data_IF_035746069059
#
_entry.id   IF_035746069059
#
_cell.length_a   1.000
_cell.length_b   1.000
_cell.length_c   1.000
_cell.angle_alpha   90.00
_cell.angle_beta   90.00
_cell.angle_gamma   90.00
#
_symmetry.space_group_name_H-M   'P 1'
#
loop_
_entity.id
_entity.type
_entity.pdbx_description
1 polymer ?
#
# COMPACT_ATOMS: atom_id res chain seq x y z
N UNK A 1 38.10 27.62 -42.03
CA UNK A 1 36.54 27.22 -41.91
C UNK A 1 35.89 26.54 -40.99
N UNK A 2 35.67 26.77 -40.19
CA UNK A 2 34.65 25.90 -39.35
C UNK A 2 33.33 26.03 -39.90
N UNK A 3 32.21 25.36 -39.48
CA UNK A 3 30.77 25.23 -39.89
C UNK A 3 30.71 24.61 -40.73
N UNK A 4 29.92 23.25 -40.40
CA UNK A 4 28.75 22.48 -40.64
C UNK A 4 28.63 20.57 -40.68
N UNK A 5 28.74 20.49 -39.17
CA UNK A 5 28.64 19.13 -38.95
C UNK A 5 28.14 19.00 -37.69
N UNK A 6 27.16 20.00 -37.44
CA UNK A 6 26.33 19.92 -35.82
C UNK A 6 24.48 19.75 -36.40
N UNK A 7 24.51 19.55 -37.45
CA UNK A 7 22.75 19.59 -37.61
C UNK A 7 21.70 18.17 -37.83
N UNK A 8 22.64 17.26 -37.83
CA UNK A 8 22.32 15.55 -38.28
C UNK A 8 21.40 15.24 -37.15
N UNK A 9 22.37 14.91 -35.74
CA UNK A 9 22.27 14.36 -34.60
C UNK A 9 20.95 15.09 -33.87
N UNK A 10 20.09 15.80 -33.87
CA UNK A 10 19.29 17.01 -33.29
C UNK A 10 18.24 16.33 -33.62
N UNK A 11 18.03 15.63 -34.83
CA UNK A 11 16.62 15.33 -35.54
C UNK A 11 16.20 14.00 -35.26
N UNK A 12 17.39 13.21 -35.33
CA UNK A 12 16.66 11.19 -34.74
C UNK A 12 16.58 11.88 -33.07
N UNK A 13 16.80 12.27 -32.23
CA UNK A 13 16.01 12.85 -30.72
C UNK A 13 15.22 13.34 -30.02
N UNK A 14 14.53 14.18 -31.63
CA UNK A 14 13.15 14.85 -31.73
C UNK A 14 12.05 13.78 -31.80
N UNK A 15 12.27 12.75 -32.70
CA UNK A 15 11.58 11.74 -33.52
C UNK A 15 11.71 10.09 -32.18
N UNK A 16 12.11 10.37 -31.30
CA UNK A 16 12.07 8.89 -30.07
C UNK A 16 11.04 9.45 -28.79
N UNK A 17 10.85 10.59 -28.53
CA UNK A 17 10.25 11.25 -27.42
C UNK A 17 8.84 11.62 -27.78
N UNK A 18 8.33 11.72 -29.57
CA UNK A 18 7.15 11.18 -29.70
C UNK A 18 6.32 10.01 -29.70
N UNK A 19 7.18 8.86 -29.12
CA UNK A 19 6.45 7.77 -29.09
C UNK A 19 5.89 6.89 -27.87
N UNK A 20 6.49 7.60 -26.93
CA UNK A 20 6.05 7.63 -25.73
C UNK A 20 5.02 7.76 -24.66
N UNK A 21 4.22 9.36 -26.18
CA UNK A 21 3.02 9.70 -25.60
C UNK A 21 1.79 9.15 -26.59
N UNK A 22 2.10 7.79 -26.83
CA UNK A 22 1.14 6.75 -26.72
C UNK A 22 -0.15 6.36 -25.34
N UNK A 23 -0.71 7.55 -25.51
CA UNK A 23 -2.09 6.82 -24.97
C UNK A 23 -2.51 6.00 -23.74
N UNK A 24 -1.44 6.53 -22.98
CA UNK A 24 -2.58 6.34 -21.40
C UNK A 24 -3.66 6.65 -21.11
N UNK A 25 -4.87 6.65 -21.93
CA UNK A 25 -6.09 6.92 -22.60
C UNK A 25 -6.16 6.34 -21.02
N UNK A 26 -6.63 7.01 -19.76
CA UNK A 26 -7.33 6.66 -18.80
C UNK A 26 -8.93 6.24 -19.60
N UNK A 27 -9.48 5.58 -20.08
CA UNK A 27 -10.91 5.05 -20.72
C UNK A 27 -11.90 6.10 -19.97
N UNK A 28 -12.18 7.17 -19.54
CA UNK A 28 -13.46 7.49 -18.84
C UNK A 28 -14.44 6.69 -18.88
N UNK A 29 -14.82 5.89 -18.18
CA UNK A 29 -15.88 5.23 -18.15
C UNK A 29 -17.53 5.58 -17.46
N UNK A 30 -17.46 7.11 -17.69
CA UNK A 30 -18.34 7.54 -16.65
C UNK A 30 -19.61 7.34 -16.56
N UNK A 31 -20.06 6.33 -18.02
CA UNK A 31 -21.72 6.29 -18.29
C UNK A 31 -22.07 5.16 -19.19
N UNK A 32 -20.80 3.89 -18.82
CA UNK A 32 -21.20 2.38 -18.99
C UNK A 32 -21.87 1.84 -17.93
N UNK A 33 -23.21 1.81 -18.26
CA UNK A 33 -24.18 0.52 -17.44
C UNK A 33 -22.91 -0.53 -16.75
N UNK A 34 -22.49 -1.22 -17.55
CA UNK A 34 -21.94 -2.37 -16.90
C UNK A 34 -21.16 -1.90 -16.18
N UNK A 35 -20.18 -0.64 -16.08
CA UNK A 35 -18.99 -0.51 -15.06
C UNK A 35 -19.73 -0.06 -13.73
N UNK A 36 -20.85 0.88 -13.79
CA UNK A 36 -21.50 1.00 -12.53
C UNK A 36 -22.10 -0.07 -12.10
N UNK A 37 -23.27 -1.43 -13.21
CA UNK A 37 -22.91 -2.99 -12.42
C UNK A 37 -22.10 -3.55 -11.25
N UNK A 38 -20.84 -3.23 -12.20
CA UNK A 38 -19.68 -4.20 -11.09
C UNK A 38 -19.28 -3.34 -9.90
N UNK A 39 -19.64 -2.03 -10.07
CA UNK A 39 -19.43 -1.42 -8.58
C UNK A 39 -20.53 -1.45 -7.45
N UNK A 40 -21.69 -1.86 -7.99
CA UNK A 40 -23.01 -1.70 -7.51
C UNK A 40 -22.86 -3.44 -6.71
N UNK A 41 -22.14 -4.27 -7.43
CA UNK A 41 -21.96 -5.67 -7.38
C UNK A 41 -20.56 -6.13 -6.11
N UNK A 42 -19.43 -5.10 -6.24
CA UNK A 42 -18.37 -5.04 -5.23
C UNK A 42 -18.83 -4.18 -4.21
N UNK A 43 -20.32 -3.35 -3.97
CA UNK A 43 -20.06 -2.98 -2.74
C UNK A 43 -21.34 -4.26 -1.97
N UNK A 44 -22.10 -4.95 -3.09
CA UNK A 44 -22.95 -6.04 -2.22
C UNK A 44 -21.88 -7.10 -1.44
N UNK A 45 -20.74 -7.13 -2.73
CA UNK A 45 -20.00 -8.52 -2.20
C UNK A 45 -19.25 -8.13 -0.36
N UNK A 46 -19.13 -6.93 -0.60
CA UNK A 46 -18.43 -6.18 0.75
C UNK A 46 -19.31 -6.13 1.35
N UNK A 47 -20.30 -5.64 1.87
CA UNK A 47 -21.42 -6.00 2.66
C UNK A 47 -21.46 -7.30 3.04
N UNK A 48 -22.06 -8.15 2.52
CA UNK A 48 -21.94 -9.82 1.98
C UNK A 48 -20.69 -10.17 3.13
N UNK A 49 -20.04 -9.93 3.34
CA UNK A 49 -18.50 -10.40 3.97
C UNK A 49 -18.47 -9.26 5.42
N UNK A 50 -19.05 -8.53 6.23
CA UNK A 50 -19.06 -8.07 7.08
C UNK A 50 -19.96 -9.60 8.45
N UNK A 51 -19.00 -8.91 9.61
CA UNK A 51 -18.72 -10.11 10.49
C UNK A 51 -18.40 -9.61 11.62
N UNK A 52 -18.60 -10.04 13.08
CA UNK A 52 -18.45 -8.99 14.03
C UNK A 52 -17.19 -10.12 14.34
N UNK A 53 -16.51 -11.29 14.32
CA UNK A 53 -15.37 -11.95 14.62
C UNK A 53 -14.70 -12.34 12.82
N UNK A 54 -13.61 -12.14 13.24
CA UNK A 54 -12.69 -12.69 11.84
C UNK A 54 -11.41 -13.31 12.16
N UNK A 55 -11.37 -14.44 11.59
CA UNK A 55 -10.15 -15.12 11.82
C UNK A 55 -8.72 -14.22 11.12
N UNK A 56 -7.85 -13.44 11.49
CA UNK A 56 -6.50 -12.81 11.09
C UNK A 56 -5.44 -13.86 11.26
N UNK A 57 -4.64 -14.10 10.53
CA UNK A 57 -3.34 -15.00 10.52
C UNK A 57 -2.05 -13.86 11.21
N UNK A 58 -1.18 -14.09 12.00
CA UNK A 58 0.24 -13.22 12.30
C UNK A 58 -0.40 -12.31 12.92
N UNK A 59 -1.18 -12.32 14.12
CA UNK A 59 -1.36 -11.39 14.36
C UNK A 59 -0.31 -10.95 15.67
N UNK A 60 -0.15 -9.42 16.22
CA UNK A 60 0.77 -8.89 17.26
C UNK A 60 -0.29 -8.60 18.71
N UNK A 61 0.17 -8.61 19.71
CA UNK A 61 0.34 -7.92 21.06
C UNK A 61 -0.33 -6.83 20.77
N UNK A 62 0.50 -5.98 20.27
CA UNK A 62 0.61 -4.21 20.20
C UNK A 62 0.27 -4.13 18.77
N UNK A 63 0.09 -2.70 18.79
CA UNK A 63 0.37 -1.75 17.28
C UNK A 63 2.28 -1.58 16.94
N UNK A 64 2.73 -1.49 18.09
CA UNK A 64 4.48 -1.19 18.07
C UNK A 64 4.64 -2.65 17.67
N UNK A 65 4.24 -3.94 18.22
CA UNK A 65 4.68 -5.47 17.80
C UNK A 65 4.44 -5.56 16.68
N UNK A 66 3.48 -5.18 15.66
CA UNK A 66 2.71 -5.54 14.80
C UNK A 66 4.21 -4.67 13.56
N UNK A 67 4.53 -3.55 13.63
CA UNK A 67 5.18 -3.41 12.75
C UNK A 67 6.79 -3.20 12.70
N UNK A 68 7.23 -3.64 14.40
CA UNK A 68 8.18 -4.66 14.38
C UNK A 68 8.64 -5.92 13.33
N UNK A 69 7.07 -7.19 13.93
CA UNK A 69 7.30 -8.09 13.25
C UNK A 69 7.45 -8.43 11.35
N UNK A 70 6.68 -7.34 11.26
CA UNK A 70 6.59 -7.03 9.77
C UNK A 70 7.61 -6.37 9.15
N UNK A 71 8.25 -5.59 9.78
CA UNK A 71 9.43 -5.39 9.34
C UNK A 71 11.13 -6.41 9.18
N UNK A 72 10.62 -6.89 11.09
CA UNK A 72 11.60 -7.98 10.96
C UNK A 72 11.29 -9.00 9.48
N UNK A 73 10.30 -9.49 9.42
CA UNK A 73 9.92 -10.65 8.09
C UNK A 73 10.44 -10.20 6.93
N UNK A 74 10.18 -8.82 6.59
CA UNK A 74 10.32 -8.40 5.37
C UNK A 74 12.35 -8.22 5.17
N UNK A 75 12.71 -7.76 6.24
CA UNK A 75 14.53 -7.80 5.95
C UNK A 75 15.19 -9.87 6.36
N UNK A 76 13.91 -10.23 6.71
CA UNK A 76 13.97 -11.83 6.29
C UNK A 76 13.39 -12.15 5.01
N UNK A 77 13.42 -11.51 4.29
CA UNK A 77 12.61 -11.74 3.06
C UNK A 77 11.32 -12.62 2.81
N UNK A 78 10.72 -12.83 3.93
CA UNK A 78 9.57 -12.78 4.21
C UNK A 78 7.87 -11.75 4.13
N UNK A 79 8.31 -10.67 2.77
CA UNK A 79 7.59 -10.40 2.47
C UNK A 79 5.86 -10.17 2.71
N UNK A 80 5.20 -11.22 2.49
CA UNK A 80 3.42 -11.67 3.04
C UNK A 80 3.58 -11.99 4.70
N UNK A 81 4.05 -12.15 5.23
CA UNK A 81 3.75 -12.19 6.73
C UNK A 81 3.63 -10.94 7.35
N UNK A 82 2.79 -10.95 8.41
CA UNK A 82 2.51 -9.85 9.04
C UNK A 82 1.96 -8.96 9.03
N UNK A 83 1.66 -8.81 7.94
CA UNK A 83 0.81 -7.22 6.41
C UNK A 83 -1.12 -8.59 6.17
N UNK A 84 -1.48 -7.57 6.47
CA UNK A 84 -2.84 -8.32 5.65
C UNK A 84 -2.53 -8.45 4.21
N UNK A 85 -3.74 -9.88 4.03
CA UNK A 85 -3.17 -10.75 2.70
C UNK A 85 -4.23 -9.89 1.61
N UNK A 86 -4.50 -10.82 0.67
CA UNK A 86 -5.41 -10.01 -0.05
C UNK A 86 -6.67 -10.26 0.29
N UNK A 87 -7.14 -11.65 0.87
CA UNK A 87 -8.01 -11.94 1.62
C UNK A 87 -8.22 -11.28 2.63
N UNK A 88 -7.74 -10.97 3.33
CA UNK A 88 -7.75 -10.35 4.55
C UNK A 88 -8.27 -8.41 3.85
N UNK A 89 -7.77 -8.13 3.46
CA UNK A 89 -7.44 -6.66 2.91
C UNK A 89 -9.21 -6.32 2.46
N UNK A 90 -9.54 -7.67 1.44
CA UNK A 90 -10.63 -7.58 0.91
C UNK A 90 -11.96 -7.89 1.36
N UNK A 91 -12.04 -9.15 2.16
CA UNK A 91 -12.96 -9.32 3.18
C UNK A 91 -13.06 -8.87 4.46
N UNK A 92 -11.79 -8.24 5.02
CA UNK A 92 -12.05 -7.80 6.34
C UNK A 92 -11.98 -5.99 6.48
N UNK A 93 -10.49 -6.09 5.60
CA UNK A 93 -10.63 -4.33 6.26
C UNK A 93 -11.55 -3.43 5.10
N UNK A 94 -11.94 -4.02 3.41
CA UNK A 94 -12.74 -3.08 3.10
C UNK A 94 -14.15 -3.20 2.97
N UNK A 95 -14.34 -4.64 3.48
CA UNK A 95 -15.77 -4.61 3.94
C UNK A 95 -15.95 -4.07 5.13
N UNK A 96 -15.54 -3.61 6.04
CA UNK A 96 -15.61 -2.76 7.55
C UNK A 96 -15.09 -1.16 6.97
N UNK A 97 -14.67 -0.61 5.89
CA UNK A 97 -14.48 0.76 5.68
C UNK A 97 -15.28 1.45 4.30
N UNK A 98 -16.27 0.14 4.18
CA UNK A 98 -17.43 0.42 2.72
C UNK A 98 -17.74 1.81 2.80
N UNK A 99 -17.87 2.62 4.24
CA UNK A 99 -19.05 3.73 4.70
C UNK A 99 -17.86 4.82 3.89
N UNK A 100 -16.42 4.47 4.25
CA UNK A 100 -14.94 5.48 4.44
C UNK A 100 -14.83 6.24 3.36
N UNK A 101 -15.62 6.43 2.22
CA UNK A 101 -15.48 7.16 0.77
C UNK A 101 -13.75 6.40 0.02
N UNK A 102 -13.55 5.42 0.22
CA UNK A 102 -12.36 4.47 -0.22
C UNK A 102 -12.37 4.43 -1.73
N UNK A 103 -11.32 3.73 -2.40
CA UNK A 103 -11.46 3.50 -3.69
C UNK A 103 -12.58 2.64 -3.89
N UNK A 104 -12.65 1.49 -3.17
CA UNK A 104 -13.71 0.50 -3.71
C UNK A 104 -15.11 0.73 -3.91
N UNK A 105 -14.86 2.75 -3.43
CA UNK A 105 -16.58 3.00 -3.67
C UNK A 105 -17.20 3.45 -4.95
N UNK A 106 -15.99 3.70 -5.61
CA UNK A 106 -15.71 4.72 -6.97
C UNK A 106 -15.22 3.70 -8.21
N UNK A 107 -14.49 2.42 -7.60
CA UNK A 107 -14.37 1.66 -9.02
C UNK A 107 -14.99 0.19 -8.33
N UNK A 108 -14.73 -1.09 -9.47
CA UNK A 108 -14.87 -2.16 -9.39
C UNK A 108 -13.90 -3.20 -8.41
N UNK A 109 -14.09 -3.92 -7.92
CA UNK A 109 -12.98 -4.34 -6.65
C UNK A 109 -12.26 -5.26 -7.06
N UNK A 110 -12.21 -5.34 -8.29
CA UNK A 110 -10.78 -5.99 -9.05
C UNK A 110 -9.84 -4.85 -9.29
N UNK A 111 -10.09 -4.08 -9.96
CA UNK A 111 -9.69 -2.61 -10.13
C UNK A 111 -8.95 -2.11 -8.76
N UNK A 112 -9.80 -1.89 -7.92
CA UNK A 112 -9.36 -1.44 -6.42
C UNK A 112 -8.17 -1.98 -6.05
N UNK A 113 -8.42 -3.43 -5.85
CA UNK A 113 -7.07 -4.25 -5.63
C UNK A 113 -5.92 -4.24 -6.44
N UNK A 114 -5.95 -4.01 -7.87
CA UNK A 114 -4.94 -4.05 -8.75
C UNK A 114 -3.99 -2.98 -8.47
N UNK A 115 -5.03 -1.62 -8.00
CA UNK A 115 -3.78 -0.41 -7.34
C UNK A 115 -3.52 -0.70 -6.07
N UNK A 116 -4.36 -0.95 -5.18
CA UNK A 116 -3.84 -1.30 -4.34
C UNK A 116 -2.35 -2.17 -4.28
N UNK A 117 -2.73 -3.29 -5.04
CA UNK A 117 -1.58 -4.23 -4.93
C UNK A 117 -0.33 -3.48 -5.68
N UNK A 118 -0.18 -2.96 -6.84
CA UNK A 118 1.14 -2.14 -7.43
C UNK A 118 1.56 -0.83 -6.54
N UNK A 119 0.52 -0.86 -5.40
CA UNK A 119 1.19 0.32 -4.80
C UNK A 119 1.75 0.12 -3.56
N UNK A 120 1.29 -1.44 -3.07
CA UNK A 120 1.97 -2.09 -1.84
C UNK A 120 3.63 -2.44 -2.57
N UNK A 121 3.39 -3.45 -3.79
CA UNK A 121 4.32 -3.35 -4.56
C UNK A 121 5.69 -2.19 -4.67
N UNK A 122 5.56 -1.16 -4.74
CA UNK A 122 6.35 -0.23 -4.64
C UNK A 122 6.66 0.23 -3.15
N UNK A 123 5.80 0.11 -2.40
CA UNK A 123 6.39 0.35 -0.73
C UNK A 123 7.32 -0.96 -0.83
N UNK A 124 7.03 -2.17 -0.96
CA UNK A 124 7.46 -3.19 -0.11
C UNK A 124 9.05 -2.97 -0.71
N UNK A 125 9.33 -2.67 -2.23
CA UNK A 125 10.43 -2.48 -2.51
C UNK A 125 11.07 -1.36 -2.10
N UNK A 126 10.75 -0.32 -1.91
CA UNK A 126 11.65 0.82 -1.00
C UNK A 126 11.86 0.26 0.36
N UNK A 127 11.07 -0.35 1.21
CA UNK A 127 11.50 -1.04 2.57
C UNK A 127 12.59 -2.36 1.92
N UNK A 128 12.40 -2.84 1.23
CA UNK A 128 13.39 -3.65 0.79
C UNK A 128 14.62 -3.24 0.64
N UNK A 129 14.32 -2.15 -0.29
CA UNK A 129 15.98 -1.38 -0.89
C UNK A 129 16.50 -0.83 0.28
N UNK A 130 16.15 -0.71 1.48
CA UNK A 130 16.61 -0.09 2.46
C UNK A 130 17.33 -1.41 3.37
N UNK A 131 16.76 -2.44 3.60
CA UNK A 131 17.20 -3.70 4.30
C UNK A 131 18.14 -4.24 3.25
N UNK A 132 19.06 -4.24 2.05
CA UNK A 132 19.25 -4.37 1.16
C UNK A 132 20.71 -3.56 1.06
N UNK A 133 20.85 -1.96 1.86
CA UNK A 133 21.84 -1.17 1.98
C UNK A 133 22.34 -1.70 3.12
N UNK A 134 21.84 -2.23 4.08
CA UNK A 134 21.98 -1.83 5.45
C UNK A 134 22.50 -3.61 5.64
N UNK A 135 22.73 -3.88 4.29
CA UNK A 135 22.54 -5.94 4.98
C UNK A 135 23.71 -6.32 5.79
N UNK A 136 23.29 -7.28 6.83
CA UNK A 136 23.93 -7.84 8.12
C UNK A 136 24.12 -6.75 9.15
N UNK A 137 22.75 -6.16 9.29
CA UNK A 137 22.74 -4.72 10.06
C UNK A 137 21.06 -5.20 10.72
N UNK A 138 21.47 -5.23 12.22
CA UNK A 138 20.00 -5.34 12.20
C UNK A 138 19.52 -3.81 12.31
N UNK A 139 18.28 -3.46 12.43
CA UNK A 139 17.42 -2.45 12.47
C UNK A 139 17.01 -2.20 13.68
N UNK A 140 16.71 -0.75 14.44
CA UNK A 140 15.80 -0.94 15.69
C UNK A 140 14.87 0.53 15.22
N UNK A 141 13.46 0.43 16.09
CA UNK A 141 13.04 1.16 15.92
C UNK A 141 12.71 2.51 17.01
N UNK A 142 13.77 3.93 16.15
CA UNK A 142 13.67 4.61 17.34
C UNK A 142 12.58 5.45 17.40
N UNK A 143 11.93 5.87 16.39
CA UNK A 143 10.97 6.66 16.34
C UNK A 143 9.15 6.00 15.80
N UNK A 144 8.76 5.96 16.53
CA UNK A 144 7.15 5.25 16.29
C UNK A 144 5.93 6.11 16.62
N UNK A 145 5.50 7.07 16.04
CA UNK A 145 4.77 7.88 16.58
C UNK A 145 2.93 7.71 15.97
N UNK A 146 1.70 7.57 16.18
CA UNK A 146 0.38 8.00 15.91
C UNK A 146 0.00 8.81 15.39
N UNK A 147 -0.87 8.87 14.47
CA UNK A 147 -1.99 9.79 14.14
C UNK A 147 -3.56 9.96 14.44
N UNK A 148 -3.25 10.80 15.43
CA UNK A 148 -4.72 11.05 15.73
C UNK A 148 -5.10 10.36 16.53
N UNK A 149 -6.51 10.43 17.09
CA UNK A 149 -7.63 9.49 17.77
C UNK A 149 -7.55 7.96 16.93
N UNK A 150 -7.76 6.59 17.49
CA UNK A 150 -8.16 5.58 16.45
C UNK A 150 -8.89 5.90 15.92
N UNK A 151 -9.14 5.04 14.23
CA UNK A 151 -10.38 5.29 13.32
C UNK A 151 -11.34 4.39 13.97
N UNK A 152 -12.40 4.64 14.39
CA UNK A 152 -13.12 3.45 14.17
C UNK A 152 -13.70 2.85 12.40
N UNK A 153 -13.37 1.64 12.40
CA UNK A 153 -14.07 1.07 11.49
C UNK A 153 -14.83 -0.52 11.11
N UNK A 154 -16.08 -0.02 12.16
CA UNK A 154 -17.52 -0.87 12.91
C UNK A 154 -16.47 -2.16 14.03
N UNK A 155 -16.20 -3.19 13.72
CA UNK A 155 -15.76 -3.91 14.57
C UNK A 155 -14.18 -4.20 14.89
N UNK A 156 -13.53 -3.60 13.68
CA UNK A 156 -11.72 -2.64 13.64
C UNK A 156 -11.58 -1.41 14.50
N UNK A 157 -10.01 -1.64 14.52
CA UNK A 157 -9.59 0.05 14.68
C UNK A 157 -8.45 0.05 14.02
N UNK A 158 -8.59 1.43 13.26
CA UNK A 158 -7.50 1.87 12.22
C UNK A 158 -6.44 2.43 13.24
N UNK A 159 -5.14 2.25 12.87
CA UNK A 159 -4.27 2.70 13.89
C UNK A 159 -2.60 3.69 12.81
N UNK A 160 -3.34 4.53 12.12
CA UNK A 160 -2.60 5.46 11.47
C UNK A 160 -1.06 5.44 12.05
N UNK A 161 -0.11 5.73 10.79
CA UNK A 161 1.26 5.34 11.43
C UNK A 161 1.59 7.14 11.54
N UNK A 162 2.11 7.56 12.13
CA UNK A 162 2.94 8.84 12.31
C UNK A 162 3.93 9.00 11.40
N UNK A 163 5.15 8.95 12.47
CA UNK A 163 6.76 9.26 12.04
C UNK A 163 6.86 7.72 12.61
N UNK A 164 7.61 6.95 11.34
CA UNK A 164 8.19 5.83 11.38
C UNK A 164 10.00 6.12 10.99
N UNK A 165 10.70 6.36 11.95
CA UNK A 165 12.12 6.30 12.42
C UNK A 165 12.87 4.44 12.74
N UNK A 166 13.59 3.87 11.70
CA UNK A 166 14.59 3.27 11.84
C UNK A 166 15.69 3.41 11.69
N UNK A 167 16.71 2.92 12.72
CA UNK A 167 18.11 2.86 12.51
C UNK A 167 18.65 1.79 12.49
N UNK A 168 19.97 1.84 12.08
CA UNK A 168 21.17 0.87 11.66
C UNK A 168 22.19 1.16 12.40
N UNK A 169 23.10 1.23 13.22
CA UNK A 169 24.42 1.83 14.34
C UNK A 169 23.82 3.32 14.31
N UNK A 170 24.45 4.36 13.61
CA UNK A 170 24.27 5.62 13.32
C UNK A 170 23.64 5.95 12.53
N UNK A 171 23.22 5.44 11.30
CA UNK A 171 22.33 5.83 10.02
C UNK A 171 21.19 5.81 10.91
N UNK A 172 20.12 6.85 9.76
CA UNK A 172 18.66 6.39 10.59
C UNK A 172 17.99 6.91 9.09
N UNK A 173 16.42 5.99 9.26
CA UNK A 173 15.89 6.02 7.76
C UNK A 173 14.20 6.37 8.41
N UNK A 174 13.85 7.30 7.36
CA UNK A 174 12.52 7.33 7.70
C UNK A 174 11.32 6.51 7.18
N UNK A 175 10.69 5.86 7.06
CA UNK A 175 9.92 4.97 6.67
C UNK A 175 8.04 5.31 6.59
N UNK A 176 7.96 6.13 5.51
CA UNK A 176 6.75 6.55 5.52
C UNK A 176 5.69 5.72 4.58
N UNK A 177 6.12 4.21 4.19
CA UNK A 177 5.63 3.47 3.41
C UNK A 177 4.68 2.39 4.03
N UNK A 178 4.82 2.17 5.48
CA UNK A 178 3.30 1.84 6.28
C UNK A 178 2.72 2.74 7.10
N UNK A 179 1.49 2.21 6.80
CA UNK A 179 0.10 3.79 6.95
C UNK A 179 -0.59 3.34 7.68
N UNK A 180 -1.01 2.00 8.01
CA UNK A 180 -2.57 1.48 9.09
C UNK A 180 -1.57 0.67 9.25
N UNK A 181 -2.17 0.16 10.70
CA UNK A 181 -2.07 -0.93 11.71
C UNK A 181 -3.75 -1.01 11.95
N UNK A 182 -3.89 -2.38 11.98
CA UNK A 182 -5.78 -2.63 11.81
C UNK A 182 -5.42 -3.66 13.12
N UNK A 183 -6.39 -2.78 14.31
CA UNK A 183 -6.85 -3.83 15.44
C UNK A 183 -8.12 -4.87 15.40
N UNK A 184 -8.12 -5.53 16.02
CA UNK A 184 -9.02 -6.43 16.14
C UNK A 184 -9.35 -7.10 17.48
N UNK A 185 -10.18 -7.16 18.50
CA UNK A 185 -9.88 -7.96 19.51
C UNK A 185 -9.29 -7.76 19.77
N UNK A 186 -8.42 -6.33 20.42
CA UNK A 186 -6.90 -6.36 21.04
C UNK A 186 -5.67 -7.25 20.62
N UNK A 187 -6.21 -7.53 18.69
CA UNK A 187 -4.77 -8.34 18.67
C UNK A 187 -4.89 -7.35 17.00
N UNK A 188 -3.14 -6.92 16.93
CA UNK A 188 -2.88 -6.14 15.91
C UNK A 188 -2.17 -6.31 14.36
N UNK A 189 -2.70 -5.78 13.32
CA UNK A 189 -1.55 -6.62 12.57
C UNK A 189 -1.22 -5.34 11.46
N UNK A 190 -0.39 -5.10 10.59
CA UNK A 190 0.19 -4.36 9.31
C UNK A 190 -1.25 -4.48 8.16
N UNK A 191 -2.11 -3.14 7.51
CA UNK A 191 -3.02 -3.37 6.89
C UNK A 191 -2.37 -2.49 5.76
N UNK A 192 -2.29 -1.84 5.85
CA UNK A 192 -2.00 -0.94 4.69
C UNK A 192 -0.74 -0.45 4.42
N UNK A 193 0.40 -1.06 3.74
CA UNK A 193 1.99 -0.25 3.05
C UNK A 193 1.64 0.50 1.89
N UNK A 194 2.11 1.70 1.32
CA UNK A 194 1.86 1.96 -0.07
C UNK A 194 2.67 3.51 0.34
N UNK A 195 2.68 3.21 -1.27
CA UNK A 195 3.86 4.83 -1.61
C UNK A 195 2.65 5.46 -2.64
#
# INVERSE_FOLDING_TARGET
>A
MKGRMIANSQIVFALIITVILSDCKKEYKGDDPEYFNKIEESKAYLKSQLKDHYEISDLSNSKEEAIQKFLEAVQNGQTDRYIFTKDEYINIFLSNSIDENTLSNTMPLEQTWKFTDLRRYVALEKIQNVFKSHKGQKFKIETLTWKYENRPLKVLKGHRVGNLVISFGKDKVELEEVRLVIEHQGKFKVCVIGS
#
